data_IF_400569118302
#
_entry.id   IF_400569118302
#
_cell.length_a   1.000
_cell.length_b   1.000
_cell.length_c   1.000
_cell.angle_alpha   90.00
_cell.angle_beta   90.00
_cell.angle_gamma   90.00
#
_symmetry.space_group_name_H-M   'P 1'
#
loop_
_entity.id
_entity.type
_entity.pdbx_description
1 polymer ?
#
# COMPACT_ATOMS: atom_id res chain seq x y z
N UNK A 1 24.19 10.43 10.95
CA UNK A 1 25.30 9.33 9.71
C UNK A 1 24.56 8.09 10.04
N UNK A 2 24.86 7.78 10.97
CA UNK A 2 23.47 6.23 11.48
C UNK A 2 22.55 5.96 10.42
N UNK A 3 21.55 7.18 10.33
CA UNK A 3 20.16 6.65 9.67
C UNK A 3 21.14 6.08 8.07
N UNK A 4 21.84 6.75 7.54
CA UNK A 4 22.07 6.54 6.16
C UNK A 4 22.59 5.13 5.86
N UNK A 5 22.98 4.22 7.15
CA UNK A 5 23.25 2.99 6.93
C UNK A 5 22.22 1.77 6.69
N UNK A 6 21.12 2.38 6.93
CA UNK A 6 19.84 1.51 6.97
C UNK A 6 19.45 1.24 5.84
N UNK A 7 20.27 2.64 4.69
CA UNK A 7 19.90 2.33 3.23
C UNK A 7 20.80 1.49 2.72
N UNK A 8 21.90 1.30 2.96
CA UNK A 8 22.94 0.21 2.56
C UNK A 8 22.13 -1.33 2.73
N UNK A 9 21.68 -1.43 4.29
CA UNK A 9 20.76 -2.19 4.73
C UNK A 9 19.57 -2.81 4.06
N UNK A 10 18.81 -2.02 3.60
CA UNK A 10 17.39 -1.92 2.87
C UNK A 10 18.51 -2.38 1.48
N UNK A 11 18.95 -1.69 0.66
CA UNK A 11 19.97 -2.43 -0.84
C UNK A 11 20.09 -3.84 -0.64
N UNK A 12 21.07 -4.41 0.67
CA UNK A 12 21.23 -5.95 0.90
C UNK A 12 20.04 -6.84 1.16
N UNK A 13 19.39 -6.54 1.95
CA UNK A 13 17.97 -6.71 1.96
C UNK A 13 17.45 -7.38 0.77
N UNK A 14 17.41 -6.07 0.10
CA UNK A 14 16.54 -6.72 -1.33
C UNK A 14 17.65 -7.27 -2.13
N UNK A 15 19.10 -7.07 -2.40
CA UNK A 15 19.78 -8.34 -3.35
C UNK A 15 19.53 -9.35 -2.45
N UNK A 16 19.78 -9.76 -1.95
CA UNK A 16 19.91 -11.09 -0.51
C UNK A 16 18.75 -11.56 -0.93
N UNK A 17 17.75 -10.89 -1.17
CA UNK A 17 16.04 -11.79 -1.03
C UNK A 17 16.00 -11.98 -2.65
N UNK A 18 16.87 -11.22 -3.46
CA UNK A 18 16.29 -11.64 -4.88
C UNK A 18 17.21 -12.66 -5.08
N UNK A 19 18.54 -13.19 -4.04
CA UNK A 19 18.97 -14.52 -4.57
C UNK A 19 18.71 -15.70 -3.87
N UNK A 20 17.41 -15.70 -2.64
CA UNK A 20 16.37 -16.52 -2.33
C UNK A 20 15.12 -16.72 -3.31
N UNK A 21 14.79 -15.72 -4.17
CA UNK A 21 13.87 -15.55 -4.53
C UNK A 21 13.55 -16.57 -6.08
N UNK A 22 15.20 -16.62 -6.57
CA UNK A 22 15.63 -16.80 -8.11
C UNK A 22 16.36 -18.51 -8.13
N UNK A 23 17.84 -18.48 -6.82
CA UNK A 23 18.03 -19.42 -7.09
C UNK A 23 17.83 -19.89 -5.61
N UNK A 24 17.45 -20.06 -4.90
CA UNK A 24 16.54 -20.91 -3.53
C UNK A 24 17.80 -20.56 -2.80
N UNK A 25 18.69 -19.45 -2.43
CA UNK A 25 19.59 -19.12 -1.57
C UNK A 25 18.64 -19.23 0.01
N UNK A 26 19.32 -18.92 0.99
CA UNK A 26 18.77 -19.20 2.11
C UNK A 26 17.85 -17.28 2.96
N UNK A 27 16.96 -17.29 3.16
CA UNK A 27 16.38 -16.35 3.22
C UNK A 27 16.83 -15.01 4.08
N UNK A 28 17.54 -16.12 5.16
CA UNK A 28 18.02 -15.21 6.60
C UNK A 28 19.04 -14.00 6.12
N UNK A 29 19.67 -14.14 5.77
CA UNK A 29 20.58 -12.77 5.65
C UNK A 29 19.87 -11.52 4.80
N UNK A 30 18.78 -11.90 4.35
CA UNK A 30 18.03 -10.88 3.94
C UNK A 30 16.85 -10.15 4.80
N UNK A 31 16.29 -11.38 5.60
CA UNK A 31 15.65 -10.83 6.93
C UNK A 31 16.83 -10.22 8.01
N UNK A 32 18.19 -10.89 7.73
CA UNK A 32 18.51 -9.71 9.45
C UNK A 32 18.90 -8.26 8.90
N UNK A 33 19.15 -8.19 7.56
CA UNK A 33 19.32 -6.90 6.74
C UNK A 33 18.48 -5.86 7.13
N UNK A 34 16.88 -6.59 6.70
CA UNK A 34 15.88 -5.94 7.23
C UNK A 34 15.30 -5.72 8.49
N UNK A 35 15.88 -6.49 9.21
CA UNK A 35 15.68 -6.36 10.83
C UNK A 35 16.47 -5.01 11.35
N UNK A 36 17.95 -5.18 10.88
CA UNK A 36 18.96 -4.63 11.29
C UNK A 36 18.79 -2.93 10.89
N UNK A 37 18.25 -2.71 9.58
CA UNK A 37 17.83 -1.44 9.09
C UNK A 37 16.79 -1.12 9.69
N UNK A 38 15.88 -1.65 10.22
CA UNK A 38 14.78 -1.43 11.35
C UNK A 38 14.94 -1.09 12.85
N UNK A 39 16.25 -1.43 13.23
CA UNK A 39 16.33 -1.23 14.77
C UNK A 39 17.53 0.43 13.78
N UNK A 40 18.12 0.42 13.03
CA UNK A 40 18.96 1.45 12.70
C UNK A 40 17.51 2.80 12.75
N UNK A 41 16.89 2.49 12.25
CA UNK A 41 15.99 3.35 11.79
C UNK A 41 14.63 3.90 13.21
N UNK A 42 14.43 2.77 14.30
CA UNK A 42 13.65 2.88 15.19
C UNK A 42 13.68 4.03 16.24
N UNK A 43 15.38 4.46 16.23
CA UNK A 43 15.58 5.91 17.20
C UNK A 43 14.79 6.99 16.61
N UNK A 44 14.42 7.08 14.98
CA UNK A 44 14.18 8.80 14.15
C UNK A 44 12.33 8.19 13.50
N UNK A 45 11.69 7.18 14.55
CA UNK A 45 10.26 7.23 14.47
C UNK A 45 9.53 8.19 15.37
N UNK A 46 8.71 8.99 14.56
CA UNK A 46 8.30 10.43 15.13
C UNK A 46 6.36 9.82 15.12
N UNK A 47 5.87 10.92 16.16
CA UNK A 47 4.30 11.19 16.41
C UNK A 47 3.58 9.24 16.33
N UNK A 48 2.55 9.39 14.93
CA UNK A 48 1.83 8.14 15.06
C UNK A 48 2.59 7.00 14.48
N UNK A 49 3.94 6.82 13.32
CA UNK A 49 4.33 5.74 13.09
C UNK A 49 5.13 5.21 14.32
N UNK A 50 5.72 6.12 15.45
CA UNK A 50 6.11 5.45 16.66
C UNK A 50 5.42 4.64 17.49
N UNK A 51 4.28 5.37 17.76
CA UNK A 51 2.76 4.71 18.81
C UNK A 51 2.13 3.08 18.21
N UNK A 52 2.18 3.42 16.35
CA UNK A 52 1.99 2.03 15.75
C UNK A 52 2.85 0.81 16.28
N UNK A 53 3.95 1.56 16.01
CA UNK A 53 5.30 0.51 15.88
C UNK A 53 5.24 -0.30 17.58
N UNK A 54 4.97 0.88 18.55
CA UNK A 54 5.63 0.64 19.91
C UNK A 54 4.45 -0.62 20.21
N UNK A 55 2.88 -0.09 19.73
CA UNK A 55 1.64 -0.90 19.58
C UNK A 55 1.88 -2.48 19.28
N UNK A 56 2.37 -2.46 18.16
CA UNK A 56 2.19 -3.59 17.30
C UNK A 56 3.21 -4.88 17.85
N UNK A 57 4.61 -4.26 18.43
CA UNK A 57 5.53 -5.15 18.98
C UNK A 57 5.09 -5.38 20.32
N UNK A 58 4.44 -4.17 20.74
CA UNK A 58 4.47 -4.63 22.25
C UNK A 58 3.18 -5.70 22.26
N UNK A 59 2.08 -5.76 21.46
CA UNK A 59 1.24 -6.72 21.20
C UNK A 59 1.45 -7.94 20.88
N UNK A 60 2.53 -8.28 19.89
CA UNK A 60 3.13 -9.39 19.28
C UNK A 60 4.15 -9.97 20.64
N UNK A 61 4.91 -9.36 21.21
CA UNK A 61 5.51 -9.60 22.11
C UNK A 61 4.81 -10.50 23.69
N UNK A 62 3.45 -9.79 23.70
CA UNK A 62 2.39 -10.46 24.42
C UNK A 62 1.72 -11.85 23.71
N UNK A 63 1.66 -11.71 22.41
CA UNK A 63 1.05 -12.57 21.94
C UNK A 63 1.90 -14.02 22.11
N UNK A 64 3.78 -13.69 21.71
CA UNK A 64 4.66 -14.57 21.99
C UNK A 64 4.66 -15.14 23.50
N UNK A 65 4.80 -14.54 24.52
CA UNK A 65 4.48 -14.82 25.83
C UNK A 65 3.38 -15.63 26.17
N UNK A 66 2.46 -15.02 26.30
CA UNK A 66 1.04 -15.88 25.90
C UNK A 66 1.57 -17.64 25.46
N UNK A 67 1.75 -17.59 24.05
CA UNK A 67 1.62 -18.35 23.47
C UNK A 67 3.02 -19.58 23.51
N UNK A 68 3.98 -19.27 24.00
CA UNK A 68 5.06 -19.85 24.89
C UNK A 68 4.30 -20.03 25.77
N UNK A 69 3.99 -19.85 26.98
CA UNK A 69 3.43 -20.35 28.23
C UNK A 69 2.33 -21.17 28.57
N UNK A 70 2.41 -21.18 26.93
CA UNK A 70 0.85 -22.11 26.29
C UNK A 70 1.73 -23.54 25.96
N UNK A 71 2.64 -23.58 26.05
CA UNK A 71 3.43 -24.81 25.13
C UNK A 71 3.42 -24.45 23.44
N UNK A 72 3.50 -23.49 22.88
CA UNK A 72 3.58 -23.70 21.30
C UNK A 72 5.21 -23.41 21.10
N UNK A 73 5.15 -24.33 19.87
CA UNK A 73 6.41 -24.22 19.36
C UNK A 73 6.61 -22.89 18.50
N UNK A 74 8.08 -22.80 19.21
CA UNK A 74 8.33 -21.51 18.34
C UNK A 74 9.69 -21.37 17.43
N UNK A 75 9.20 -21.33 16.09
CA UNK A 75 10.07 -21.44 15.03
C UNK A 75 10.18 -19.98 14.35
N UNK A 76 11.59 -19.52 14.69
CA UNK A 76 11.98 -18.12 14.04
C UNK A 76 11.51 -17.78 13.01
N UNK A 77 11.51 -18.79 12.26
CA UNK A 77 11.36 -18.69 10.62
C UNK A 77 9.88 -18.05 10.59
N UNK A 78 8.88 -18.72 10.91
CA UNK A 78 7.49 -18.13 11.48
C UNK A 78 7.25 -16.76 11.75
N UNK A 79 7.99 -16.36 12.77
CA UNK A 79 8.40 -14.97 13.53
C UNK A 79 9.25 -13.64 12.61
N UNK A 80 9.99 -13.41 11.79
CA UNK A 80 11.18 -13.10 11.76
C UNK A 80 11.66 -12.89 9.81
N UNK A 81 10.63 -14.13 9.32
CA UNK A 81 10.80 -13.49 7.69
C UNK A 81 9.15 -13.23 7.15
N UNK A 82 8.29 -13.39 8.12
CA UNK A 82 6.53 -13.00 7.24
C UNK A 82 7.19 -11.27 6.55
N UNK A 83 6.66 -11.05 5.58
CA UNK A 83 6.75 -9.75 4.81
C UNK A 83 8.34 -9.48 4.34
N UNK A 84 8.66 -10.38 4.25
CA UNK A 84 10.52 -9.93 3.41
C UNK A 84 10.05 -9.64 2.24
N UNK A 85 9.38 -10.57 1.44
CA UNK A 85 8.89 -10.44 0.36
C UNK A 85 8.45 -9.63 -0.07
N UNK A 86 7.72 -8.55 0.30
CA UNK A 86 6.89 -7.36 0.32
C UNK A 86 7.82 -6.40 0.66
N UNK A 87 8.59 -6.33 1.15
CA UNK A 87 9.80 -5.43 1.92
C UNK A 87 10.61 -5.13 0.73
N UNK A 88 10.84 -6.84 0.10
CA UNK A 88 11.55 -6.18 -1.33
C UNK A 88 11.01 -5.83 -2.47
N UNK A 89 9.55 -6.00 -2.58
CA UNK A 89 9.37 -5.53 -3.29
C UNK A 89 8.98 -3.78 -3.44
N UNK A 90 8.89 -3.34 -2.03
CA UNK A 90 8.59 -2.21 -1.58
C UNK A 90 9.64 -1.02 -1.82
N UNK A 91 10.85 -1.86 -1.76
CA UNK A 91 12.87 -1.30 -1.65
C UNK A 91 12.81 -0.94 -3.29
N UNK A 92 12.24 -2.37 -4.26
CA UNK A 92 12.65 -1.83 -5.90
C UNK A 92 11.39 -1.31 -6.21
N UNK A 93 9.91 -0.94 -6.11
CA UNK A 93 9.17 0.31 -6.45
C UNK A 93 9.30 1.58 -5.78
N UNK A 94 10.21 1.84 -4.77
CA UNK A 94 10.94 3.07 -4.82
C UNK A 94 11.54 3.65 -5.46
N UNK A 95 12.51 2.81 -6.33
CA UNK A 95 13.50 3.31 -7.01
C UNK A 95 12.90 3.50 -8.43
N UNK A 96 11.44 3.44 -9.04
CA UNK A 96 11.06 3.96 -10.17
C UNK A 96 11.06 5.61 -10.50
N UNK A 97 11.43 6.04 -9.12
CA UNK A 97 11.47 6.96 -8.87
C UNK A 97 12.96 8.33 -9.70
N UNK A 98 13.52 7.38 -9.60
CA UNK A 98 15.22 7.52 -10.73
C UNK A 98 14.69 7.96 -12.11
N UNK A 99 13.12 7.04 -12.87
CA UNK A 99 13.04 7.09 -13.89
C UNK A 99 12.17 8.84 -13.99
N UNK A 100 11.54 8.86 -12.87
CA UNK A 100 10.21 10.23 -13.28
C UNK A 100 10.85 11.55 -13.08
N UNK A 101 12.00 11.39 -12.57
CA UNK A 101 12.89 13.05 -12.45
C UNK A 101 12.99 13.71 -12.98
N UNK A 102 12.43 14.05 -14.10
CA UNK A 102 12.78 14.59 -15.40
C UNK A 102 11.41 14.28 -16.57
N UNK A 103 10.49 13.46 -16.61
CA UNK A 103 9.50 13.57 -16.95
C UNK A 103 8.52 14.52 -17.39
N UNK A 104 8.52 14.98 -15.89
CA UNK A 104 7.86 16.57 -15.05
C UNK A 104 7.12 17.73 -15.54
N UNK A 105 8.74 17.90 -16.15
CA UNK A 105 8.35 19.57 -16.19
C UNK A 105 8.18 20.27 -17.71
N UNK A 106 8.06 21.62 -17.57
CA UNK A 106 7.34 22.62 -18.45
C UNK A 106 5.96 22.51 -19.23
N UNK A 107 5.38 22.60 -18.83
CA UNK A 107 3.74 22.41 -18.92
C UNK A 107 2.86 23.47 -18.71
N UNK A 108 1.91 23.95 -19.77
CA UNK A 108 0.49 24.75 -19.01
C UNK A 108 -0.16 23.77 -18.11
N UNK A 109 -0.66 24.33 -17.38
CA UNK A 109 -2.12 23.88 -16.63
C UNK A 109 -3.45 23.81 -17.33
N UNK A 110 -3.96 22.58 -17.43
CA UNK A 110 -5.27 22.36 -17.58
C UNK A 110 -6.28 23.07 -16.75
N UNK A 111 -7.55 23.90 -17.39
CA UNK A 111 -8.80 24.32 -16.32
C UNK A 111 -10.20 23.57 -16.93
N UNK A 112 -10.61 23.65 -15.99
CA UNK A 112 -12.23 23.27 -16.31
C UNK A 112 -12.76 21.74 -16.06
N UNK A 113 -13.12 21.03 -16.45
CA UNK A 113 -13.67 19.77 -16.56
C UNK A 113 -12.40 18.89 -17.18
N UNK A 114 -11.57 19.24 -18.15
CA UNK A 114 -10.84 18.80 -18.83
C UNK A 114 -9.56 18.77 -17.95
N UNK A 115 -9.19 19.75 -16.53
CA UNK A 115 -7.98 19.87 -15.87
C UNK A 115 -8.10 19.04 -14.88
N UNK A 116 -9.52 18.32 -14.68
CA UNK A 116 -10.60 17.50 -13.16
C UNK A 116 -9.88 16.29 -13.81
N UNK A 117 -10.62 15.61 -15.06
CA UNK A 117 -10.38 14.38 -15.20
C UNK A 117 -8.96 13.92 -15.57
N UNK A 118 -8.30 14.68 -16.00
CA UNK A 118 -6.63 14.98 -16.53
C UNK A 118 -6.28 14.50 -15.29
N UNK A 119 -6.39 15.22 -14.00
CA UNK A 119 -5.54 14.84 -12.92
C UNK A 119 -6.07 13.76 -12.64
N UNK A 120 -7.40 13.17 -12.28
CA UNK A 120 -7.51 12.37 -11.80
C UNK A 120 -7.19 11.14 -12.47
N UNK A 121 -6.66 11.61 -13.86
CA UNK A 121 -6.13 10.06 -13.98
C UNK A 121 -4.91 10.02 -14.36
N UNK A 122 -4.12 11.00 -13.99
CA UNK A 122 -2.93 11.23 -13.86
C UNK A 122 -2.66 10.70 -12.30
N UNK A 123 -3.19 11.16 -11.26
CA UNK A 123 -2.94 10.39 -10.38
C UNK A 123 -3.20 8.90 -10.05
N UNK A 124 -4.07 8.32 -10.44
CA UNK A 124 -4.31 7.01 -10.91
C UNK A 124 -3.46 6.07 -11.36
N UNK A 125 -3.74 6.77 -12.67
CA UNK A 125 -2.15 5.84 -13.67
C UNK A 125 -0.94 5.87 -13.11
N UNK A 126 -0.28 6.99 -12.52
CA UNK A 126 0.98 7.46 -12.49
C UNK A 126 1.44 6.95 -11.00
N UNK A 127 -0.04 7.08 -10.33
CA UNK A 127 0.10 6.66 -8.85
C UNK A 127 0.21 5.39 -8.33
N UNK A 128 -0.57 4.49 -9.94
CA UNK A 128 -0.28 2.98 -9.44
C UNK A 128 0.81 2.54 -9.24
N UNK A 129 1.93 3.19 -10.30
CA UNK A 129 3.21 2.50 -10.11
C UNK A 129 4.35 2.96 -8.93
N UNK A 130 3.95 4.81 -9.54
CA UNK A 130 5.17 5.99 -9.21
C UNK A 130 5.45 6.12 -7.65
N UNK A 131 4.42 5.24 -7.25
CA UNK A 131 3.93 5.51 -5.34
C UNK A 131 3.82 7.10 -5.02
N UNK A 132 4.02 7.23 -3.82
CA UNK A 132 3.61 8.31 -3.42
C UNK A 132 4.04 10.01 -3.79
N UNK A 133 5.38 9.67 -4.41
CA UNK A 133 5.81 10.97 -5.33
C UNK A 133 5.00 11.54 -6.38
N UNK A 134 3.97 10.61 -6.95
CA UNK A 134 3.06 11.14 -7.64
C UNK A 134 2.33 12.45 -6.99
N UNK A 135 1.88 12.40 -5.64
CA UNK A 135 1.17 12.92 -5.09
C UNK A 135 1.68 14.73 -5.05
N UNK A 136 3.07 14.52 -4.55
CA UNK A 136 3.99 15.55 -4.19
C UNK A 136 3.82 16.31 -5.78
N UNK A 137 4.63 15.47 -6.78
CA UNK A 137 4.68 16.00 -8.32
C UNK A 137 3.76 16.97 -8.61
N UNK A 138 2.54 16.04 -8.46
CA UNK A 138 0.79 16.66 -8.84
C UNK A 138 0.73 18.06 -8.39
N UNK A 139 0.83 17.87 -6.63
CA UNK A 139 0.59 18.93 -5.90
C UNK A 139 1.69 20.32 -6.12
N UNK A 140 2.60 19.66 -5.90
CA UNK A 140 3.84 21.00 -5.91
C UNK A 140 3.40 21.67 -7.41
N UNK A 141 2.19 20.96 -8.19
CA UNK A 141 2.47 21.90 -9.26
C UNK A 141 1.28 22.80 -9.58
N UNK A 142 0.36 22.36 -8.68
CA UNK A 142 -1.14 22.91 -7.98
C UNK A 142 -0.97 24.15 -7.34
N UNK A 143 0.00 23.93 -6.33
CA UNK A 143 0.24 24.44 -5.18
C UNK A 143 0.09 25.81 -5.70
N UNK A 144 -0.45 26.87 -4.97
CA UNK A 144 -0.33 27.98 -4.71
C UNK A 144 0.08 28.43 -3.15
N UNK A 145 1.61 29.52 -3.10
CA UNK A 145 1.87 29.95 -2.34
C UNK A 145 1.95 29.08 -0.80
N UNK A 146 2.03 28.01 -0.71
CA UNK A 146 2.49 26.62 -0.26
C UNK A 146 0.59 25.99 0.35
N UNK A 147 0.11 25.89 -0.06
CA UNK A 147 -1.25 26.22 -0.60
C UNK A 147 -1.78 25.08 -1.43
N UNK A 148 -3.24 24.50 -1.37
CA UNK A 148 -4.10 23.57 -2.40
C UNK A 148 -5.32 24.41 -2.18
N UNK A 149 -6.19 23.89 -3.03
CA UNK A 149 -7.53 24.71 -3.11
C UNK A 149 -8.08 23.56 -2.55
N UNK A 150 -9.51 23.44 -1.69
CA UNK A 150 -9.83 22.47 -1.35
C UNK A 150 -10.73 21.50 -2.26
N UNK A 151 -10.83 21.68 -3.74
CA UNK A 151 -11.29 20.98 -4.58
C UNK A 151 -9.74 19.91 -5.18
N UNK A 152 -8.88 20.57 -5.50
CA UNK A 152 -7.49 19.83 -5.55
C UNK A 152 -7.22 18.88 -4.41
N UNK A 153 -7.42 19.46 -3.27
CA UNK A 153 -7.01 18.29 -1.93
C UNK A 153 -7.92 17.06 -1.87
N UNK A 154 -9.49 17.32 -2.24
CA UNK A 154 -9.90 16.10 -1.87
C UNK A 154 -9.85 15.38 -3.36
N UNK A 155 -9.20 15.73 -4.48
CA UNK A 155 -9.03 15.10 -5.69
C UNK A 155 -7.57 14.34 -5.48
N UNK A 156 -6.46 14.96 -4.77
CA UNK A 156 -5.23 14.39 -4.62
C UNK A 156 -5.21 13.18 -3.30
N UNK A 157 -6.12 13.49 -2.56
CA UNK A 157 -6.34 12.38 -1.15
C UNK A 157 -6.87 11.15 -1.77
N UNK A 158 -7.86 11.21 -2.40
CA UNK A 158 -9.43 10.26 -3.07
C UNK A 158 -8.47 9.69 -4.05
N UNK A 159 -8.23 9.74 -5.30
CA UNK A 159 -7.75 9.41 -6.14
C UNK A 159 -6.77 8.48 -6.65
N UNK A 160 -5.31 8.96 -5.44
CA UNK A 160 -4.40 8.31 -5.46
C UNK A 160 -4.56 6.96 -4.50
N UNK A 161 -5.53 7.26 -3.85
CA UNK A 161 -5.68 5.96 -2.68
C UNK A 161 -6.69 4.92 -3.41
N UNK A 162 -7.25 5.30 -4.28
CA UNK A 162 -8.18 4.81 -4.92
C UNK A 162 -7.51 3.92 -6.44
N UNK A 163 -6.30 4.25 -6.48
CA UNK A 163 -5.41 3.07 -7.70
C UNK A 163 -4.96 1.81 -6.66
N UNK A 164 -4.84 1.87 -5.27
CA UNK A 164 -4.70 0.72 -4.48
C UNK A 164 -6.32 -0.13 -4.95
N UNK A 165 -7.30 -0.20 -5.75
CA UNK A 165 -8.17 -1.22 -5.53
C UNK A 165 -7.78 -1.54 -7.02
N UNK A 166 -6.66 -1.42 -7.50
CA UNK A 166 -7.05 -2.19 -8.69
C UNK A 166 -5.66 -2.53 -8.95
N UNK A 167 -4.16 -1.81 -8.64
CA UNK A 167 -2.98 -1.73 -9.21
C UNK A 167 -1.99 -2.84 -8.47
N UNK A 168 -1.40 -4.07 -9.25
CA UNK A 168 -0.68 -4.59 -8.44
C UNK A 168 0.67 -3.77 -8.12
N UNK A 169 1.31 -3.01 -8.88
CA UNK A 169 2.51 -2.20 -7.95
C UNK A 169 2.45 -1.32 -6.83
N UNK A 170 1.07 -1.17 -6.36
CA UNK A 170 1.03 -0.47 -5.23
C UNK A 170 0.95 -1.51 -4.05
N UNK A 171 1.43 -0.77 -2.71
CA UNK A 171 1.91 -1.73 -1.90
C UNK A 171 0.70 -2.56 -1.27
N UNK A 172 -0.56 -1.65 -1.38
CA UNK A 172 -1.72 -2.62 -0.89
C UNK A 172 -1.93 -4.11 -1.76
N UNK A 173 -1.26 -3.74 -2.43
CA UNK A 173 -1.45 -5.63 -3.11
C UNK A 173 -0.13 -6.09 -2.90
N UNK A 174 0.82 -6.02 -2.57
CA UNK A 174 1.81 -6.69 -1.61
C UNK A 174 1.34 -7.35 -0.55
N UNK A 175 0.21 -6.23 0.44
CA UNK A 175 -0.23 -6.61 1.30
C UNK A 175 -1.21 -7.95 1.36
N UNK A 176 -2.14 -7.53 0.28
CA UNK A 176 -3.39 -8.84 0.06
C UNK A 176 -2.84 -9.82 -0.10
N UNK A 177 -1.76 -9.88 -1.73
CA UNK A 177 -1.26 -11.04 -1.67
C UNK A 177 -0.20 -11.89 -0.49
N UNK A 178 -0.06 -11.10 0.55
CA UNK A 178 0.75 -11.97 1.96
C UNK A 178 -0.26 -12.57 2.36
N UNK A 179 -1.27 -12.00 2.90
CA UNK A 179 -2.43 -12.00 3.76
C UNK A 179 -3.75 -12.72 3.44
N UNK A 180 -3.66 -12.55 1.83
CA UNK A 180 -4.78 -13.61 1.61
C UNK A 180 -4.10 -14.40 0.64
N UNK A 181 -2.98 -15.24 0.27
CA UNK A 181 -2.25 -16.47 -0.02
C UNK A 181 -3.18 -17.23 -1.32
N UNK A 182 -2.89 -17.26 -2.15
CA UNK A 182 -3.90 -17.73 -3.81
C UNK A 182 -4.83 -16.75 -4.42
N UNK A 183 -4.93 -15.44 -3.73
CA UNK A 183 -5.39 -14.57 -4.53
C UNK A 183 -4.94 -14.44 -6.01
N UNK A 184 -6.28 -14.59 -6.53
CA UNK A 184 -6.64 -14.58 -8.28
C UNK A 184 -6.67 -12.97 -8.94
N UNK A 185 -5.24 -12.37 -9.13
CA UNK A 185 -5.43 -10.84 -9.98
C UNK A 185 -6.60 -10.32 -10.71
N UNK A 186 -6.38 -11.48 -12.03
CA UNK A 186 -7.31 -11.56 -12.92
C UNK A 186 -9.60 -11.81 -12.40
N UNK A 187 -9.40 -12.18 -11.43
CA UNK A 187 -10.82 -12.18 -10.93
C UNK A 187 -11.33 -11.10 -10.58
N UNK A 188 -10.45 -10.63 -9.32
CA UNK A 188 -10.47 -9.52 -8.54
C UNK A 188 -10.05 -7.98 -9.56
N UNK A 189 -9.74 -7.63 -10.91
CA UNK A 189 -9.54 -6.69 -11.88
C UNK A 189 -10.43 -5.67 -12.36
N UNK A 190 -11.46 -6.32 -12.46
CA UNK A 190 -12.66 -5.64 -13.12
C UNK A 190 -13.26 -4.95 -12.43
N UNK A 191 -13.44 -5.54 -11.24
CA UNK A 191 -13.70 -4.76 -9.55
C UNK A 191 -13.24 -3.70 -9.01
N UNK A 192 -12.00 -4.02 -9.28
CA UNK A 192 -10.84 -2.40 -8.45
C UNK A 192 -11.08 -1.93 -9.34
N UNK A 193 -10.62 -2.24 -10.94
CA UNK A 193 -10.96 -0.76 -12.03
C UNK A 193 -12.72 0.13 -11.86
N UNK A 194 -13.11 -0.82 -11.70
CA UNK A 194 -14.65 -0.54 -11.76
C UNK A 194 -14.82 0.24 -10.04
N UNK A 195 -14.36 0.00 -8.98
CA UNK A 195 -14.33 1.08 -8.11
C UNK A 195 -13.53 1.76 -8.22
N UNK A 196 -12.59 2.15 -8.77
CA UNK A 196 -11.44 3.37 -9.10
C UNK A 196 -12.08 4.27 -9.86
N UNK A 197 -13.25 3.86 -11.27
CA UNK A 197 -13.93 4.47 -11.77
C UNK A 197 -14.82 5.17 -10.79
N UNK A 198 -15.69 4.40 -10.32
CA UNK A 198 -16.58 5.01 -9.32
C UNK A 198 -16.04 5.72 -8.24
N UNK A 199 -14.88 5.49 -7.57
CA UNK A 199 -14.42 6.68 -6.60
C UNK A 199 -13.96 8.24 -7.72
N UNK A 200 -13.49 7.95 -8.90
CA UNK A 200 -13.14 9.14 -10.02
C UNK A 200 -14.95 9.79 -9.90
N UNK A 201 -15.53 9.38 -10.51
CA UNK A 201 -17.36 9.80 -10.75
C UNK A 201 -17.60 10.27 -9.21
N UNK A 202 -17.78 9.59 -8.27
CA UNK A 202 -18.37 10.68 -6.57
C UNK A 202 -16.94 11.69 -6.70
N UNK A 203 -16.08 11.60 -6.71
CA UNK A 203 -14.93 12.91 -6.48
C UNK A 203 -15.32 13.90 -7.27
N UNK A 204 -15.27 13.88 -9.68
CA UNK A 204 -16.30 14.55 -10.40
C UNK A 204 -16.98 15.67 -9.45
N UNK A 205 -18.46 14.70 -9.57
CA UNK A 205 -19.70 15.12 -8.92
C UNK A 205 -19.39 16.12 -7.44
N UNK A 206 -18.63 16.02 -6.33
CA UNK A 206 -18.15 16.43 -5.45
C UNK A 206 -17.67 17.77 -5.61
N UNK A 207 -16.65 17.96 -6.53
CA UNK A 207 -15.83 18.56 -6.84
C UNK A 207 -16.65 20.14 -8.12
N UNK A 208 -17.56 19.54 -8.94
CA UNK A 208 -18.61 19.55 -9.55
C UNK A 208 -19.49 21.02 -8.81
N UNK A 209 -19.86 20.33 -8.22
CA UNK A 209 -20.62 20.83 -7.41
C UNK A 209 -20.21 22.41 -6.50
N UNK A 210 -18.48 21.77 -6.17
CA UNK A 210 -17.92 23.51 -5.73
C UNK A 210 -17.72 24.03 -6.77
N UNK A 211 -18.00 24.07 -7.74
CA UNK A 211 -17.45 24.89 -9.32
C UNK A 211 -16.66 23.89 -9.69
N UNK A 212 -16.22 23.88 -10.97
CA UNK A 212 -15.30 23.23 -11.87
C UNK A 212 -14.65 24.23 -12.77
N UNK A 213 -15.31 25.01 -12.91
CA UNK A 213 -15.11 26.04 -14.26
C UNK A 213 -13.58 26.46 -14.09
N UNK A 214 -13.19 27.08 -12.79
CA UNK A 214 -11.99 27.46 -11.96
C UNK A 214 -10.93 26.99 -11.72
N UNK A 215 -11.50 25.78 -12.01
CA UNK A 215 -10.50 24.18 -11.84
C UNK A 215 -9.00 24.55 -12.57
N UNK A 216 -7.92 24.12 -11.66
CA UNK A 216 -6.48 24.42 -12.26
C UNK A 216 -6.75 22.63 -11.68
N UNK A 217 -6.29 22.24 -13.07
CA UNK A 217 -5.28 20.83 -12.90
C UNK A 217 -4.28 21.04 -13.77
N UNK A 218 -3.56 19.18 -13.76
CA UNK A 218 -2.92 18.41 -13.93
C UNK A 218 -2.86 17.71 -15.28
N UNK A 219 -1.98 18.18 -16.71
CA UNK A 219 -2.12 17.84 -17.67
C UNK A 219 -1.65 16.09 -17.99
N UNK A 220 -2.58 14.89 -18.38
CA UNK A 220 -1.77 13.58 -18.23
C UNK A 220 -1.51 13.56 -19.69
N UNK A 221 0.06 13.26 -19.69
CA UNK A 221 0.47 13.10 -20.85
C UNK A 221 1.14 11.66 -21.25
N UNK A 222 0.66 11.20 -22.26
CA UNK A 222 1.07 9.90 -22.60
C UNK A 222 2.15 9.34 -22.66
N UNK A 223 3.51 10.19 -23.17
CA UNK A 223 4.78 10.06 -22.49
C UNK A 223 5.21 9.38 -21.38
N UNK A 224 4.42 9.96 -20.30
CA UNK A 224 4.62 9.37 -19.03
C UNK A 224 4.13 8.16 -18.45
N UNK A 225 3.33 7.84 -18.98
CA UNK A 225 2.51 6.47 -19.30
C UNK A 225 3.90 5.29 -19.93
N UNK A 226 4.69 5.19 -20.39
CA UNK A 226 5.67 4.79 -20.78
C UNK A 226 5.90 3.45 -20.34
N UNK A 227 6.48 4.10 -18.94
CA UNK A 227 7.33 3.69 -18.08
C UNK A 227 6.09 2.38 -16.98
N UNK A 228 4.87 2.93 -16.71
CA UNK A 228 3.72 2.29 -15.90
C UNK A 228 3.16 1.26 -16.82
N UNK A 229 2.99 1.65 -17.86
CA UNK A 229 2.19 0.39 -18.95
C UNK A 229 3.65 -0.56 -19.34
N UNK A 230 4.98 -0.11 -19.58
CA UNK A 230 6.23 -1.26 -19.53
C UNK A 230 6.43 -1.93 -18.55
N UNK A 231 6.54 -1.38 -17.27
CA UNK A 231 6.18 -2.16 -16.07
C UNK A 231 4.95 -3.23 -16.17
N UNK A 232 4.11 -2.70 -16.32
CA UNK A 232 2.33 -3.70 -16.41
C UNK A 232 2.92 -4.86 -17.21
N UNK A 233 3.03 -4.76 -18.73
CA UNK A 233 3.17 -5.76 -19.50
C UNK A 233 4.18 -7.21 -19.15
N UNK A 234 5.21 -6.06 -18.58
CA UNK A 234 5.95 -7.08 -18.70
C UNK A 234 6.12 -8.02 -17.04
N UNK A 235 5.51 -7.68 -16.14
CA UNK A 235 5.08 -8.36 -14.91
C UNK A 235 3.74 -9.28 -15.82
N UNK A 236 3.33 -8.73 -16.26
CA UNK A 236 2.01 -9.82 -16.78
C UNK A 236 2.99 -10.59 -17.78
N UNK A 237 3.28 -10.69 -18.66
CA UNK A 237 4.47 -11.55 -19.50
C UNK A 237 4.92 -12.60 -18.85
N UNK A 238 6.14 -12.22 -17.90
CA UNK A 238 6.83 -12.64 -17.14
C UNK A 238 6.29 -13.73 -16.40
N UNK A 239 4.97 -13.25 -15.43
CA UNK A 239 4.19 -14.42 -14.85
C UNK A 239 3.42 -15.43 -15.36
N UNK A 240 3.20 -14.92 -16.82
CA UNK A 240 2.01 -15.90 -17.52
C UNK A 240 3.28 -16.75 -17.96
N UNK A 241 5.00 -16.76 -18.40
CA UNK A 241 5.39 -17.84 -18.59
C UNK A 241 5.92 -18.62 -17.45
N UNK A 242 6.61 -17.73 -15.84
CA UNK A 242 6.41 -18.40 -15.09
C UNK A 242 6.13 -18.05 -13.88
N UNK A 243 5.07 -19.18 -13.48
CA UNK A 243 3.79 -19.32 -12.88
C UNK A 243 3.87 -19.23 -11.39
N UNK A 244 5.52 -20.15 -10.91
CA UNK A 244 5.51 -20.30 -10.18
C UNK A 244 6.39 -19.36 -9.38
N UNK A 245 6.69 -18.37 -10.17
CA UNK A 245 7.26 -16.77 -9.57
C UNK A 245 5.73 -16.14 -8.81
N UNK A 246 6.31 -15.63 -7.73
CA UNK A 246 4.78 -14.87 -7.07
C UNK A 246 5.25 -13.46 -7.83
N UNK A 247 4.52 -12.97 -8.02
CA UNK A 247 4.09 -11.12 -8.50
C UNK A 247 5.50 -10.32 -8.48
N UNK A 248 5.16 -10.14 -6.39
CA UNK A 248 6.27 -9.91 -5.55
C UNK A 248 8.05 -9.67 -6.30
N UNK A 249 8.08 -10.73 -6.17
CA UNK A 249 9.70 -11.56 -6.99
C UNK A 249 9.70 -10.99 -8.40
N UNK A 250 8.64 -10.71 -9.11
CA UNK A 250 8.96 -10.11 -10.29
C UNK A 250 8.76 -8.90 -10.52
N UNK A 251 8.20 -8.43 -9.51
CA UNK A 251 8.26 -6.55 -9.93
C UNK A 251 9.15 -6.26 -8.99
N UNK A 252 9.51 -7.01 -7.89
CA UNK A 252 11.18 -6.63 -6.87
C UNK A 252 12.56 -6.69 -7.85
N UNK A 253 12.33 -7.42 -9.25
CA UNK A 253 13.64 -7.58 -10.04
C UNK A 253 12.75 -6.69 -11.18
N UNK A 254 11.98 -6.25 -11.73
CA UNK A 254 11.93 -5.25 -13.05
C UNK A 254 11.81 -4.25 -12.85
N UNK A 255 10.77 -3.60 -12.14
CA UNK A 255 10.70 -2.16 -11.59
C UNK A 255 12.09 -1.43 -11.78
N UNK A 256 13.42 -2.35 -10.73
CA UNK A 256 14.82 -1.53 -10.93
C UNK A 256 15.47 -1.13 -12.05
N UNK A 257 15.29 -2.66 -12.81
CA UNK A 257 16.07 -2.84 -14.47
C UNK A 257 15.28 -0.95 -15.02
N UNK A 258 13.73 -1.32 -15.45
CA UNK A 258 13.45 -0.35 -15.85
C UNK A 258 13.60 1.39 -15.27
N UNK A 259 13.85 1.36 -14.03
CA UNK A 259 13.87 2.47 -13.13
C UNK A 259 15.78 2.95 -13.95
N UNK A 260 16.23 1.62 -13.74
CA UNK A 260 17.49 2.46 -14.52
C UNK A 260 17.97 2.89 -16.00
N UNK A 261 16.77 1.69 -16.90
CA UNK A 261 16.97 2.18 -18.12
C UNK A 261 16.34 2.92 -18.86
N UNK A 262 15.42 4.28 -17.66
CA UNK A 262 14.37 4.90 -18.14
C UNK A 262 14.72 6.33 -17.19
N UNK A 263 16.02 6.16 -16.68
CA UNK A 263 16.65 6.97 -15.86
C UNK A 263 17.54 7.92 -16.56
N UNK A 264 17.63 9.23 -16.60
CA UNK A 264 17.79 10.39 -17.22
C UNK A 264 19.80 9.74 -17.17
N UNK A 265 20.31 10.50 -18.45
CA UNK A 265 21.51 10.08 -18.20
C UNK A 265 22.75 11.06 -17.40
N UNK A 266 22.26 12.48 -17.34
CA UNK A 266 23.14 13.22 -16.92
C UNK A 266 22.30 13.03 -15.23
N UNK A 267 23.66 13.33 -14.50
CA UNK A 267 23.43 12.78 -12.69
C UNK A 267 23.32 11.57 -12.48
N UNK A 268 23.51 10.59 -13.37
CA UNK A 268 22.65 9.15 -12.65
C UNK A 268 23.57 9.04 -11.38
N UNK A 269 25.31 9.14 -11.62
CA UNK A 269 25.59 8.71 -10.54
C UNK A 269 25.11 9.24 -8.64
N UNK A 270 24.71 10.74 -9.00
CA UNK A 270 24.17 11.30 -7.73
C UNK A 270 22.83 11.02 -7.23
N UNK A 271 22.23 10.51 -8.98
CA UNK A 271 20.77 10.02 -8.01
C UNK A 271 20.44 8.56 -7.57
N UNK A 272 21.21 7.47 -7.99
CA UNK A 272 21.61 6.36 -7.69
C UNK A 272 22.50 6.57 -6.12
N UNK A 273 23.34 7.27 -5.57
CA UNK A 273 23.57 7.88 -4.63
C UNK A 273 22.37 8.33 -3.74
N UNK A 274 21.77 8.75 -4.38
CA UNK A 274 20.81 9.26 -3.43
C UNK A 274 19.74 8.24 -3.32
N UNK A 275 19.44 7.55 -4.04
CA UNK A 275 18.56 6.15 -4.14
C UNK A 275 18.78 5.53 -2.75
N UNK A 276 20.37 4.90 -2.30
CA UNK A 276 20.90 4.32 -1.44
C UNK A 276 20.84 5.11 -0.17
N UNK A 277 21.29 6.83 -0.01
CA UNK A 277 21.96 7.34 1.18
C UNK A 277 20.47 8.06 1.92
N UNK A 278 19.38 8.44 1.12
CA UNK A 278 18.00 9.35 1.50
C UNK A 278 17.17 8.64 1.08
N UNK A 279 16.87 8.06 -0.16
CA UNK A 279 15.46 7.57 -0.27
C UNK A 279 15.24 6.05 0.44
N UNK A 280 15.88 5.04 0.40
CA UNK A 280 15.97 4.09 1.30
C UNK A 280 15.94 4.47 2.75
N UNK A 281 16.46 5.23 3.35
CA UNK A 281 16.57 5.55 4.62
C UNK A 281 14.88 6.05 5.25
N UNK A 282 14.74 7.22 3.71
CA UNK A 282 13.10 7.76 4.24
C UNK A 282 12.07 6.57 4.51
N UNK A 283 12.19 5.72 3.41
CA UNK A 283 11.28 4.30 3.65
C UNK A 283 11.11 3.54 4.90
N UNK A 284 12.24 4.24 5.80
CA UNK A 284 12.67 3.57 7.10
C UNK A 284 11.45 2.58 7.94
N UNK A 285 10.73 4.24 7.97
CA UNK A 285 9.70 4.17 8.61
C UNK A 285 8.58 2.92 8.64
N UNK A 286 8.31 2.60 7.62
CA UNK A 286 7.24 1.74 6.97
C UNK A 286 7.90 0.40 6.95
N UNK A 287 9.78 0.12 6.58
CA UNK A 287 9.98 -0.84 7.16
C UNK A 287 9.43 -1.33 8.23
N UNK A 288 9.81 -0.78 9.52
CA UNK A 288 9.44 -1.15 10.67
C UNK A 288 8.40 -1.26 10.94
N UNK A 289 6.82 -0.49 10.47
CA UNK A 289 5.61 -1.11 10.87
C UNK A 289 5.27 -2.58 9.87
N UNK A 290 6.20 -2.62 8.63
CA UNK A 290 5.53 -4.13 8.37
C UNK A 290 6.54 -5.24 9.10
N UNK A 291 7.42 -4.73 9.13
CA UNK A 291 8.00 -5.89 10.01
C UNK A 291 6.99 -6.39 11.10
N UNK A 292 6.85 -5.00 12.17
CA UNK A 292 5.72 -4.98 13.48
C UNK A 292 4.62 -6.25 12.82
N UNK A 293 3.87 -5.87 11.89
CA UNK A 293 2.83 -6.35 11.50
C UNK A 293 3.06 -7.77 10.99
N UNK A 294 4.53 -8.01 10.92
CA UNK A 294 4.22 -9.64 10.22
C UNK A 294 4.64 -10.52 11.53
N UNK A 295 5.03 -9.77 12.57
CA UNK A 295 5.29 -10.28 14.00
C UNK A 295 3.78 -10.26 14.60
N UNK A 296 2.99 -8.67 14.56
CA UNK A 296 1.95 -9.28 15.08
C UNK A 296 1.10 -10.46 14.54
N UNK A 297 0.68 -10.65 12.77
CA UNK A 297 0.21 -11.52 13.02
C UNK A 297 0.61 -13.18 12.71
N UNK A 298 2.14 -12.97 12.86
CA UNK A 298 2.94 -14.59 13.88
C UNK A 298 2.54 -14.33 15.12
N UNK A 299 1.95 -14.23 15.75
CA UNK A 299 2.09 -14.13 17.24
C UNK A 299 0.59 -14.28 17.46
N UNK A 300 -0.64 -13.92 16.68
CA UNK A 300 -1.89 -14.03 16.51
C UNK A 300 -1.90 -15.37 16.26
N UNK A 301 -1.25 -16.00 15.20
CA UNK A 301 -1.41 -17.22 14.48
C UNK A 301 -0.76 -18.42 15.54
N UNK A 302 0.42 -17.79 16.47
CA UNK A 302 1.05 -18.80 17.15
C UNK A 302 0.07 -18.61 18.60
N UNK A 303 -0.80 -18.02 19.06
CA UNK A 303 -1.83 -17.55 20.00
C UNK A 303 -3.00 -18.54 19.84
N UNK A 304 -3.36 -18.55 18.04
CA UNK A 304 -4.33 -19.47 17.87
C UNK A 304 -4.15 -21.13 17.95
N UNK A 305 -3.15 -21.27 17.58
CA UNK A 305 -2.54 -22.56 17.65
C UNK A 305 -2.66 -23.52 19.06
N UNK A 306 -2.64 -22.76 20.43
CA UNK A 306 -2.69 -23.03 21.42
C UNK A 306 -3.63 -22.80 22.14
N UNK A 307 -4.89 -22.19 21.44
CA UNK A 307 -6.35 -22.18 22.16
C UNK A 307 -7.06 -23.03 21.14
N UNK A 308 -7.68 -23.79 22.20
CA UNK A 308 -8.80 -24.51 21.73
C UNK A 308 -10.18 -24.22 21.82
N UNK A 309 -10.73 -23.76 20.28
CA UNK A 309 -11.92 -22.82 20.74
C UNK A 309 -13.52 -23.79 20.17
N UNK A 310 -12.94 -24.70 20.70
CA UNK A 310 -14.30 -26.40 20.44
C UNK A 310 -14.48 -26.45 19.16
N UNK A 311 -14.77 -27.59 18.75
CA UNK A 311 -15.07 -28.19 17.71
C UNK A 311 -15.48 -27.62 16.54
N UNK A 312 -15.93 -26.74 16.95
CA UNK A 312 -16.67 -26.16 15.77
C UNK A 312 -15.53 -25.00 15.10
N UNK A 313 -15.47 -24.98 13.66
CA UNK A 313 -13.76 -24.62 13.11
C UNK A 313 -13.90 -22.69 12.89
N UNK A 314 -15.10 -22.60 13.98
CA UNK A 314 -15.33 -20.79 13.80
C UNK A 314 -14.72 -20.03 15.09
N UNK A 315 -14.36 -19.12 14.19
CA UNK A 315 -14.46 -17.79 15.53
C UNK A 315 -16.05 -17.94 16.36
N UNK A 316 -15.96 -17.06 17.34
CA UNK A 316 -17.14 -17.44 18.38
C UNK A 316 -18.41 -16.41 17.79
N UNK A 317 -17.73 -15.76 17.04
CA UNK A 317 -18.57 -14.94 16.03
C UNK A 317 -19.43 -14.74 14.35
N UNK A 318 -18.40 -15.92 13.79
CA UNK A 318 -18.39 -16.39 12.47
C UNK A 318 -18.06 -17.79 11.79
N UNK A 319 -19.14 -18.40 11.27
CA UNK A 319 -18.59 -19.97 11.05
C UNK A 319 -18.36 -20.06 9.20
N UNK A 320 -18.57 -18.87 8.08
CA UNK A 320 -17.54 -18.94 7.08
C UNK A 320 -17.59 -17.79 6.79
N UNK A 321 -16.73 -16.92 5.56
CA UNK A 321 -16.45 -15.70 5.55
C UNK A 321 -17.17 -15.67 4.07
N UNK A 322 -18.19 -14.74 3.85
CA UNK A 322 -19.19 -14.61 3.18
C UNK A 322 -18.99 -13.12 2.88
N UNK A 323 -19.69 -12.25 2.34
CA UNK A 323 -20.75 -10.89 1.62
C UNK A 323 -20.78 -10.43 2.88
N UNK A 324 -21.59 -10.52 4.31
CA UNK A 324 -21.60 -10.25 5.49
C UNK A 324 -20.18 -10.06 5.83
N UNK A 325 -19.62 -10.79 6.06
CA UNK A 325 -18.16 -10.89 7.03
C UNK A 325 -16.98 -9.73 6.26
N UNK A 326 -17.16 -10.00 5.13
CA UNK A 326 -16.06 -9.29 4.45
C UNK A 326 -16.63 -7.52 4.08
N UNK A 327 -18.21 -7.60 4.27
CA UNK A 327 -18.13 -5.79 4.67
C UNK A 327 -18.16 -5.58 6.07
N UNK A 328 -18.37 -6.39 7.00
CA UNK A 328 -18.34 -5.49 8.39
C UNK A 328 -16.74 -5.96 8.82
N UNK A 329 -15.73 -6.58 8.29
CA UNK A 329 -13.97 -6.66 8.34
C UNK A 329 -13.88 -5.16 7.55
N UNK A 330 -14.12 -5.00 6.41
CA UNK A 330 -14.52 -3.62 5.82
C UNK A 330 -14.33 -2.23 6.74
N UNK A 331 -15.89 -2.64 7.17
CA UNK A 331 -16.12 -1.39 8.23
C UNK A 331 -15.28 -1.17 9.46
N UNK A 332 -14.22 -2.14 10.18
CA UNK A 332 -13.97 -2.20 11.10
C UNK A 332 -12.05 -1.73 10.65
N UNK A 333 -11.87 -2.00 9.56
CA UNK A 333 -10.70 -1.41 9.04
C UNK A 333 -10.65 0.00 8.72
N UNK A 334 -11.89 0.53 7.99
CA UNK A 334 -12.45 1.71 7.93
C UNK A 334 -12.79 2.67 9.09
N UNK A 335 -13.07 2.28 10.40
CA UNK A 335 -13.19 2.75 10.95
C UNK A 335 -11.95 3.08 12.13
N UNK A 336 -11.13 1.87 12.52
CA UNK A 336 -10.10 1.57 13.20
C UNK A 336 -8.59 2.65 12.45
N UNK A 337 -9.01 2.96 10.72
CA UNK A 337 -8.22 3.66 9.99
C UNK A 337 -8.87 5.24 10.60
N UNK A 338 -9.78 5.59 10.68
CA UNK A 338 -10.01 7.15 11.01
C UNK A 338 -9.30 7.67 12.27
N UNK A 339 -9.25 7.03 13.09
CA UNK A 339 -8.51 6.78 14.17
C UNK A 339 -7.20 6.97 14.30
N UNK A 340 -6.89 7.00 13.40
CA UNK A 340 -5.31 7.07 12.71
C UNK A 340 -4.68 5.78 13.04
N UNK A 341 -5.22 4.20 13.10
CA UNK A 341 -4.47 2.78 13.13
C UNK A 341 -4.11 2.99 11.49
N UNK A 342 -2.79 2.84 10.59
CA UNK A 342 -2.99 1.82 9.89
C UNK A 342 -3.28 1.28 9.22
N UNK A 343 -3.63 0.74 7.51
CA UNK A 343 -4.70 -0.37 7.14
C UNK A 343 -4.11 -1.61 6.97
N UNK A 344 -2.43 -1.43 7.31
CA UNK A 344 -1.76 -2.21 7.45
C UNK A 344 -2.28 -3.33 8.56
N UNK A 345 -1.85 -2.57 9.77
CA UNK A 345 -2.02 -2.77 11.31
C UNK A 345 -3.05 -3.97 11.42
N UNK A 346 -4.55 -3.12 10.76
CA UNK A 346 -5.87 -4.10 11.00
C UNK A 346 -5.62 -5.14 9.98
N UNK A 347 -5.18 -5.00 8.46
CA UNK A 347 -5.42 -5.93 7.93
C UNK A 347 -4.33 -7.70 7.99
N UNK A 348 -3.03 -7.17 9.09
CA UNK A 348 -2.08 -8.16 9.46
C UNK A 348 -2.94 -8.58 10.96
N UNK A 349 -3.55 -8.10 11.37
CA UNK A 349 -4.30 -8.26 12.87
C UNK A 349 -6.02 -9.18 12.62
N UNK A 350 -6.30 -8.70 11.69
CA UNK A 350 -7.60 -9.59 11.43
C UNK A 350 -6.88 -10.50 10.06
N UNK A 351 -6.39 -10.65 9.76
CA UNK A 351 -5.93 -12.03 8.19
C UNK A 351 -6.27 -13.03 8.68
N UNK A 352 -4.86 -13.52 10.04
CA UNK A 352 -4.80 -14.69 10.73
C UNK A 352 -6.19 -14.98 11.29
N UNK A 353 -7.07 -14.23 11.96
CA UNK A 353 -8.19 -14.59 12.59
C UNK A 353 -9.56 -14.80 11.10
N UNK A 354 -9.34 -14.20 10.46
CA UNK A 354 -9.87 -14.87 9.14
C UNK A 354 -9.83 -16.35 8.75
N UNK A 355 -8.75 -16.70 8.55
CA UNK A 355 -8.18 -17.96 7.44
C UNK A 355 -8.46 -19.05 8.37
N UNK A 356 -9.34 -19.06 10.01
CA UNK A 356 -9.86 -20.25 10.07
C UNK A 356 -10.90 -20.27 9.82
N UNK A 357 -11.83 -19.84 8.72
CA UNK A 357 -13.46 -19.83 8.13
C UNK A 357 -13.16 -20.10 6.87
N UNK A 358 -11.87 -20.38 6.35
CA UNK A 358 -12.04 -20.79 5.10
C UNK A 358 -12.20 -19.75 3.96
N UNK A 359 -11.59 -19.14 3.81
CA UNK A 359 -11.94 -17.60 3.25
C UNK A 359 -12.07 -17.87 1.68
N UNK A 360 -12.74 -17.50 0.29
CA UNK A 360 -12.25 -17.27 -0.82
C UNK A 360 -10.88 -16.14 -0.48
N UNK A 361 -9.73 -16.71 -1.22
CA UNK A 361 -8.65 -15.62 -1.18
C UNK A 361 -9.26 -14.50 -2.31
N UNK A 362 -9.69 -14.80 -2.94
CA UNK A 362 -9.82 -13.32 -3.38
C UNK A 362 -10.85 -12.38 -3.05
N UNK A 363 -12.02 -12.97 -2.57
CA UNK A 363 -13.03 -12.34 -1.85
C UNK A 363 -12.35 -11.33 -1.00
N UNK A 364 -10.96 -12.30 0.00
CA UNK A 364 -10.78 -11.56 0.93
C UNK A 364 -9.70 -10.43 0.46
N UNK A 365 -8.65 -11.08 -0.58
CA UNK A 365 -7.79 -10.30 -1.31
C UNK A 365 -8.37 -8.75 -1.83
N UNK A 366 -10.10 -8.73 -2.19
CA UNK A 366 -10.16 -7.86 -2.36
C UNK A 366 -11.08 -6.71 -1.35
N UNK A 367 -11.26 -7.35 -0.38
CA UNK A 367 -11.74 -6.58 0.65
C UNK A 367 -10.58 -5.81 1.17
N UNK A 368 -9.67 -6.15 1.41
CA UNK A 368 -8.18 -5.89 1.89
C UNK A 368 -7.74 -4.88 1.01
N UNK A 369 -7.78 -4.83 -0.23
CA UNK A 369 -7.49 -3.86 -1.20
C UNK A 369 -8.33 -2.49 -1.04
N UNK A 370 -9.66 -2.95 -0.77
CA UNK A 370 -11.23 -2.00 -0.67
C UNK A 370 -11.05 -1.34 0.65
N UNK A 371 -10.30 -2.00 1.56
CA UNK A 371 -10.43 -1.15 2.58
C UNK A 371 -9.47 -0.45 2.80
N UNK A 372 -7.54 -1.02 2.55
CA UNK A 372 -6.60 -0.11 2.50
C UNK A 372 -7.12 1.49 1.48
N UNK A 373 -7.88 1.36 0.22
CA UNK A 373 -7.99 2.31 -0.57
C UNK A 373 -8.84 3.48 -0.30
N UNK A 374 -9.91 3.02 0.74
CA UNK A 374 -10.84 3.62 1.06
C UNK A 374 -10.61 4.41 2.08
N UNK A 375 -9.62 3.77 3.84
CA UNK A 375 -9.08 4.15 4.70
C UNK A 375 -8.20 5.42 4.42
N UNK A 376 -7.10 5.12 3.43
CA UNK A 376 -6.53 6.26 3.17
C UNK A 376 -6.66 7.01 2.38
N UNK A 377 -7.98 7.00 1.74
CA UNK A 377 -8.19 8.31 0.72
C UNK A 377 -9.61 9.33 1.61
N UNK A 378 -9.49 8.63 2.89
CA UNK A 378 -10.90 9.11 3.77
C UNK A 378 -9.78 9.48 5.25
N UNK A 379 -8.99 8.42 6.04
CA UNK A 379 -8.75 9.04 7.36
C UNK A 379 -7.80 10.12 7.21
N UNK A 380 -7.68 10.86 8.31
CA UNK A 380 -6.94 11.88 8.09
C UNK A 380 -5.02 11.83 8.63
N UNK A 381 -5.21 10.58 9.06
CA UNK A 381 -3.90 10.05 10.01
C UNK A 381 -3.23 8.82 9.12
N UNK A 382 -3.61 9.14 7.60
CA UNK A 382 -3.18 7.85 6.90
C UNK A 382 -1.79 8.92 6.59
N UNK A 383 -0.56 7.89 5.78
CA UNK A 383 0.42 8.65 5.12
C UNK A 383 0.43 9.62 4.18
N UNK A 384 -0.66 8.82 3.53
CA UNK A 384 -0.70 10.16 2.07
C UNK A 384 -1.36 11.53 2.79
N UNK A 385 -2.44 11.30 3.48
CA UNK A 385 -3.21 12.55 3.86
C UNK A 385 -2.01 13.97 5.20
N UNK A 386 -1.44 12.46 6.09
CA UNK A 386 -0.51 13.57 7.05
C UNK A 386 0.63 14.33 6.17
N UNK A 387 1.02 13.62 4.90
CA UNK A 387 2.35 14.08 3.69
C UNK A 387 1.42 15.15 2.74
N UNK A 388 0.28 15.28 2.33
CA UNK A 388 -0.32 16.32 2.31
C UNK A 388 -0.52 17.55 2.99
N UNK A 389 -0.92 17.48 4.39
CA UNK A 389 -1.45 18.06 5.78
C UNK A 389 -0.01 18.54 5.87
N UNK A 390 1.08 17.88 5.81
CA UNK A 390 2.47 18.78 6.16
C UNK A 390 3.25 19.09 5.10
N UNK A 391 3.00 19.28 3.73
CA UNK A 391 3.70 19.84 3.02
C UNK A 391 2.63 21.07 2.23
N UNK A 392 1.69 20.68 2.62
CA UNK A 392 0.48 22.03 1.75
C UNK A 392 0.16 22.66 2.86
N UNK A 393 0.17 22.63 4.26
CA UNK A 393 -0.36 23.42 5.39
C UNK A 393 -1.55 23.53 5.52
N UNK A 394 -1.87 22.17 5.86
CA UNK A 394 -3.80 21.52 6.02
C UNK A 394 -3.98 20.94 6.82
N UNK A 395 -5.11 21.45 7.37
CA UNK A 395 -5.56 21.00 8.77
C UNK A 395 -6.17 19.62 8.41
N UNK A 396 -5.94 18.09 9.37
CA UNK A 396 -5.77 16.90 8.82
C UNK A 396 -7.47 16.66 9.71
N UNK A 397 -8.30 17.64 9.73
CA UNK A 397 -9.85 17.16 10.72
C UNK A 397 -10.24 18.06 9.74
N UNK A 398 -9.84 19.14 8.68
CA UNK A 398 -10.56 19.21 7.19
C UNK A 398 -10.65 18.01 6.46
N UNK A 399 -9.31 17.66 6.72
CA UNK A 399 -9.36 16.42 5.56
C UNK A 399 -10.33 15.70 5.51
N UNK A 400 -10.39 15.14 7.46
CA UNK A 400 -11.57 14.53 7.85
C UNK A 400 -13.19 14.63 6.85
N UNK A 401 -13.30 15.83 7.20
CA UNK A 401 -14.97 16.44 6.71
C UNK A 401 -14.89 16.47 5.49
N UNK A 402 -13.54 16.87 5.08
CA UNK A 402 -14.29 17.01 3.28
C UNK A 402 -14.43 15.52 2.48
N UNK A 403 -13.27 14.34 3.19
CA UNK A 403 -13.18 13.11 2.68
C UNK A 403 -14.60 12.07 3.40
N UNK A 404 -15.32 12.48 4.57
CA UNK A 404 -16.40 12.01 5.13
C UNK A 404 -16.89 10.71 4.69
N UNK A 405 -17.62 11.99 3.50
CA UNK A 405 -19.00 11.48 2.91
C UNK A 405 -18.39 10.87 1.90
N UNK A 406 -17.51 10.97 0.96
CA UNK A 406 -17.18 10.60 -0.05
C UNK A 406 -16.61 8.98 0.90
N UNK A 407 -15.48 8.78 1.49
CA UNK A 407 -15.55 7.66 2.42
C UNK A 407 -16.81 6.53 2.75
N UNK A 408 -18.08 7.37 3.29
CA UNK A 408 -19.18 6.66 3.76
C UNK A 408 -19.92 6.05 2.14
N UNK A 409 -19.85 6.64 1.33
CA UNK A 409 -20.21 6.28 -0.40
C UNK A 409 -19.11 5.21 -0.82
N UNK A 410 -18.16 5.69 -0.61
CA UNK A 410 -17.01 3.94 -1.42
C UNK A 410 -16.98 3.05 -0.34
N UNK A 411 -17.10 3.12 1.08
CA UNK A 411 -17.93 1.97 1.71
C UNK A 411 -18.67 1.15 1.03
N UNK A 412 -20.16 1.71 0.62
CA UNK A 412 -21.05 1.17 0.27
C UNK A 412 -20.67 0.43 -1.43
N UNK A 413 -19.89 1.40 -1.82
CA UNK A 413 -19.58 0.65 -3.17
C UNK A 413 -18.52 -0.67 -3.27
N UNK A 414 -17.61 -0.23 -2.15
CA UNK A 414 -17.04 -1.90 -1.67
C UNK A 414 -17.88 -2.60 -1.11
N UNK A 415 -18.64 -2.50 -0.98
CA UNK A 415 -19.82 -3.96 0.07
C UNK A 415 -20.57 -4.03 -1.53
N UNK A 416 -20.90 -3.56 -2.28
CA UNK A 416 -21.20 -3.77 -3.84
C UNK A 416 -20.90 -4.47 -4.42
N UNK A 417 -19.16 -3.84 -4.64
CA UNK A 417 -18.26 -4.86 -5.76
C UNK A 417 -18.09 -6.18 -5.07
N UNK A 418 -17.90 -6.39 -3.42
CA UNK A 418 -17.89 -7.86 -2.85
C UNK A 418 -19.08 -8.57 -3.21
N UNK A 419 -20.48 -8.00 -3.43
CA UNK A 419 -21.53 -9.04 -3.31
C UNK A 419 -21.61 -8.93 -4.49
N UNK A 420 -21.00 -8.56 -6.22
CA UNK A 420 -21.13 -8.79 -7.12
C UNK A 420 -20.03 -9.47 -7.44
N UNK A 421 -18.77 -9.95 -6.81
CA UNK A 421 -17.97 -10.77 -6.77
C UNK A 421 -18.37 -12.23 -6.70
N UNK A 422 -19.13 -12.81 -5.43
CA UNK A 422 -19.74 -13.85 -5.10
C UNK A 422 -20.65 -13.83 -5.87
N UNK A 423 -21.68 -13.15 -6.76
CA UNK A 423 -22.78 -13.05 -7.32
C UNK A 423 -22.16 -13.83 -8.77
N UNK A 424 -20.80 -13.46 -8.80
CA UNK A 424 -20.47 -14.16 -10.27
C UNK A 424 -19.19 -15.12 -10.62
N UNK A 425 -19.21 -15.60 -8.98
CA UNK A 425 -17.79 -16.90 -8.61
C UNK A 425 -18.40 -17.88 -7.29
N UNK A 426 -19.46 -17.47 -6.97
CA UNK A 426 -20.20 -18.52 -6.03
C UNK A 426 -21.42 -18.80 -6.08
#
# INVERSE_FOLDING_TARGET
MVKRWSGFLILGMWLLNLLHLYLDFSPWPAAIAAWAASLLTWPWLVGAARRQALALYGAALLLLLFSWWRGASLSPGDWLLPNINMLTMFAAVSTLNLATSGLLTGTASWSGRKGLWSTMASLNLLGAVINLSVLFIIGDRLERNGTLERRQVMVLSRIFCAAAFWSPFFVAMAVALTYAPGLQLGSILPFGILAALLAMGLTAWQVERLGVETFEGYPLRLQTLGLPVTLALLVLVIHRFWPGLSILAVIALVAPLLALLFMPQAGRGAALKRQVVERFPAIGGQLVLFLGAGLLAAGINSALSVLDFGSGHGLPLFNHFGWLEACLTLLLIFLVAIVGVHPLISISGVAPLLWPLAPDPSLLGMCFLMGWGLATGTSPLSGSNLALASRYNLSAGLLLRWNLLYGLLMYAVACLMMGGFIALHG
#
